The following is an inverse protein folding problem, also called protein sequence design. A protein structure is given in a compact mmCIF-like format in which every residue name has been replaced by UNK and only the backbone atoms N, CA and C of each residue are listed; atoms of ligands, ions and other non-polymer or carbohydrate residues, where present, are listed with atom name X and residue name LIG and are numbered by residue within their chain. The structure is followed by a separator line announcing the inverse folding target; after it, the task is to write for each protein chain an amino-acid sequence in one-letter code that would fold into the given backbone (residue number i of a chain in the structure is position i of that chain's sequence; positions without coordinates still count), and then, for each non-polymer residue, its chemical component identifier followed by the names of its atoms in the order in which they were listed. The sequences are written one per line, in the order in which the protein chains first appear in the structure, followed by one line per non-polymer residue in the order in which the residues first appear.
data_IF_975794012549
#
_entry.id   IF_975794012549
#
_cell.length_a   1.000
_cell.length_b   1.000
_cell.length_c   1.000
_cell.angle_alpha   90.00
_cell.angle_beta   90.00
_cell.angle_gamma   90.00
#
_symmetry.space_group_name_H-M   'P 1'
#
loop_
_entity.id
_entity.type
_entity.pdbx_description
1 polymer ?
#
# COMPACT_ATOMS: atom_id res chain seq x y z
N UNK A 1 10.83 -9.21 11.14
CA UNK A 1 11.06 -7.62 11.15
C UNK A 1 9.77 -7.41 12.88
N UNK A 2 8.47 -8.40 12.94
CA UNK A 2 7.97 -7.51 14.11
C UNK A 2 8.39 -7.60 15.58
N UNK A 3 9.33 -8.74 16.09
CA UNK A 3 10.02 -9.48 16.74
C UNK A 3 11.25 -8.21 17.42
N UNK A 4 11.58 -7.72 16.24
CA UNK A 4 12.97 -6.65 16.39
C UNK A 4 12.65 -5.53 16.92
N UNK A 5 11.17 -4.96 16.36
CA UNK A 5 10.42 -3.86 16.69
C UNK A 5 9.82 -4.14 18.07
N UNK A 6 9.35 -5.27 18.23
CA UNK A 6 9.14 -5.62 19.87
C UNK A 6 9.55 -5.36 21.07
N UNK A 7 11.53 -5.76 20.58
CA UNK A 7 12.39 -5.64 21.57
C UNK A 7 12.36 -3.40 21.46
N UNK A 8 12.82 -3.38 20.83
CA UNK A 8 12.98 -1.58 20.24
C UNK A 8 11.56 -1.37 21.38
N UNK A 9 10.46 -1.62 20.89
CA UNK A 9 9.13 -0.36 22.07
C UNK A 9 9.85 -0.65 22.85
N UNK A 10 10.03 -1.90 23.64
CA UNK A 10 10.17 -1.99 25.43
C UNK A 10 11.62 -0.98 25.63
N UNK A 11 12.77 -1.44 24.88
CA UNK A 11 13.92 -1.12 25.34
C UNK A 11 14.67 0.41 25.44
N UNK A 12 14.05 0.91 24.15
CA UNK A 12 13.95 2.40 23.44
C UNK A 12 13.19 2.80 22.68
N UNK A 13 12.40 3.96 23.06
CA UNK A 13 11.03 4.61 22.33
C UNK A 13 11.76 5.33 21.32
N UNK A 14 12.82 5.74 21.60
CA UNK A 14 12.96 6.60 20.31
C UNK A 14 14.14 6.14 19.49
N UNK A 15 14.60 5.04 20.00
CA UNK A 15 14.91 3.70 18.50
C UNK A 15 14.06 3.70 17.57
N UNK A 16 12.91 3.07 18.68
CA UNK A 16 11.57 2.25 17.73
C UNK A 16 11.12 3.16 16.82
N UNK A 17 10.95 4.64 17.58
CA UNK A 17 10.24 5.68 16.36
C UNK A 17 10.81 6.09 15.24
N UNK A 18 12.09 6.07 15.44
CA UNK A 18 12.83 6.41 13.81
C UNK A 18 13.19 4.75 13.37
N UNK A 19 12.95 4.28 13.53
CA UNK A 19 13.14 2.92 13.55
C UNK A 19 12.02 2.21 12.44
N UNK A 20 10.63 2.17 12.79
CA UNK A 20 9.53 2.13 12.63
C UNK A 20 8.86 3.75 11.66
N UNK A 21 9.61 4.99 11.64
CA UNK A 21 9.60 5.57 10.74
C UNK A 21 10.16 5.64 8.73
N UNK A 22 11.22 4.80 9.26
CA UNK A 22 11.94 4.28 8.15
C UNK A 22 10.88 2.97 7.55
N UNK A 23 10.81 2.31 8.21
CA UNK A 23 10.13 1.14 7.89
C UNK A 23 8.89 1.70 6.85
N UNK A 24 7.99 2.27 7.50
CA UNK A 24 6.29 2.99 6.58
C UNK A 24 7.30 3.78 5.73
N UNK A 25 8.27 4.23 5.73
CA UNK A 25 8.65 5.30 4.19
C UNK A 25 8.48 4.58 3.33
N UNK A 26 10.19 3.03 3.23
CA UNK A 26 10.14 2.19 2.56
C UNK A 26 8.70 2.01 2.28
N UNK A 27 8.53 0.67 3.40
CA UNK A 27 6.97 0.04 2.71
C UNK A 27 6.25 0.58 1.75
N UNK A 28 5.76 1.81 2.12
CA UNK A 28 4.62 2.86 1.37
C UNK A 28 5.16 2.95 -0.09
N UNK A 29 6.22 3.14 -0.12
CA UNK A 29 7.38 3.57 -1.53
C UNK A 29 6.92 2.45 -2.27
N UNK A 30 7.28 1.10 -1.67
CA UNK A 30 7.84 -0.04 -2.31
C UNK A 30 6.33 -0.20 -2.84
N UNK A 31 5.40 -0.60 -1.84
CA UNK A 31 3.94 -0.98 -2.25
C UNK A 31 3.47 -0.39 -3.24
N UNK A 32 3.39 1.09 -2.97
CA UNK A 32 2.48 1.83 -4.17
C UNK A 32 3.40 2.09 -5.25
N UNK A 33 4.69 1.67 -5.59
CA UNK A 33 5.23 0.91 -6.98
C UNK A 33 4.66 0.06 -7.12
N UNK A 34 4.77 -1.06 -6.82
CA UNK A 34 4.17 -2.04 -7.19
C UNK A 34 3.21 -2.12 -7.98
N UNK A 35 1.99 -1.67 -6.82
CA UNK A 35 0.79 -1.66 -7.13
C UNK A 35 0.80 -0.79 -8.28
N UNK A 36 1.15 0.15 -8.57
CA UNK A 36 1.17 1.10 -9.45
C UNK A 36 1.51 0.67 -11.29
N UNK A 37 2.80 -0.69 -11.10
CA UNK A 37 2.67 -0.86 -12.10
C UNK A 37 1.54 -2.33 -12.31
N UNK A 38 1.79 -2.81 -11.61
CA UNK A 38 0.42 -4.16 -11.64
C UNK A 38 -0.74 -3.42 -12.20
N UNK A 39 -1.01 -2.08 -11.82
CA UNK A 39 -2.51 -1.71 -12.36
C UNK A 39 -2.61 -1.12 -13.13
N UNK A 40 -1.24 -0.43 -13.81
CA UNK A 40 -1.06 -0.04 -15.57
C UNK A 40 -0.72 -1.25 -16.22
N UNK A 41 -0.73 -2.44 -16.27
CA UNK A 41 -0.36 -3.17 -17.33
C UNK A 41 -1.02 -4.80 -16.74
N UNK A 42 -2.00 -4.75 -15.51
CA UNK A 42 -2.98 -5.48 -15.68
C UNK A 42 -4.15 -5.99 -16.48
N UNK A 43 -4.28 -4.96 -17.66
CA UNK A 43 -5.71 -5.14 -17.73
C UNK A 43 -5.10 -5.59 -19.87
N UNK A 44 -4.05 -5.17 -20.25
CA UNK A 44 -3.29 -6.44 -21.36
C UNK A 44 -3.29 -7.96 -21.23
N UNK A 45 -2.49 -8.03 -19.68
CA UNK A 45 -2.35 -9.13 -19.18
C UNK A 45 -3.99 -9.73 -19.44
N UNK A 46 -4.79 -9.19 -18.74
CA UNK A 46 -6.50 -9.73 -19.01
C UNK A 46 -6.84 -10.26 -20.20
N UNK A 47 -6.39 -8.93 -20.79
CA UNK A 47 -7.24 -9.19 -22.45
C UNK A 47 -5.86 -10.60 -23.43
N UNK A 48 -5.40 -10.61 -23.03
CA UNK A 48 -3.97 -11.76 -23.04
C UNK A 48 -4.90 -12.99 -23.10
N UNK A 49 -4.91 -13.29 -21.89
CA UNK A 49 -5.76 -14.25 -20.77
C UNK A 49 -7.11 -15.02 -21.62
N UNK A 50 -7.70 -13.40 -21.80
CA UNK A 50 -9.30 -13.68 -22.04
C UNK A 50 -9.23 -14.04 -23.96
N UNK A 51 -8.57 -14.01 -24.75
CA UNK A 51 -8.33 -13.55 -26.02
C UNK A 51 -9.01 -14.86 -26.77
N UNK A 52 -9.03 -16.42 -26.09
CA UNK A 52 -10.07 -17.01 -26.39
C UNK A 52 -11.30 -17.41 -26.16
N UNK A 53 -11.75 -16.52 -25.24
CA UNK A 53 -13.00 -16.76 -24.84
C UNK A 53 -14.19 -16.23 -25.11
N UNK A 54 -15.34 -16.81 -25.40
CA UNK A 54 -16.57 -16.16 -26.25
C UNK A 54 -17.13 -14.84 -25.77
N UNK A 55 -16.99 -14.86 -24.32
CA UNK A 55 -17.51 -13.68 -23.52
C UNK A 55 -16.49 -12.89 -22.97
N UNK A 56 -15.04 -12.46 -23.42
CA UNK A 56 -13.93 -11.71 -23.11
C UNK A 56 -14.43 -9.97 -23.11
N UNK A 57 -15.01 -9.70 -23.51
CA UNK A 57 -15.75 -8.07 -23.19
C UNK A 57 -16.23 -7.96 -21.65
N UNK A 58 -16.28 -8.94 -21.21
CA UNK A 58 -16.99 -8.90 -19.74
C UNK A 58 -16.03 -9.10 -18.70
N UNK A 59 -14.64 -9.41 -19.24
CA UNK A 59 -13.64 -9.15 -18.61
C UNK A 59 -12.68 -8.14 -18.65
N UNK A 60 -13.18 -7.31 -19.55
CA UNK A 60 -12.78 -5.94 -19.98
C UNK A 60 -13.07 -4.96 -19.32
N UNK A 61 -13.13 -4.60 -18.36
CA UNK A 61 -13.60 -3.50 -17.09
C UNK A 61 -12.84 -2.78 -16.31
N UNK A 62 -12.57 -1.53 -16.75
CA UNK A 62 -11.54 -0.59 -16.32
C UNK A 62 -12.00 -0.18 -14.81
N UNK A 63 -13.75 -0.09 -14.82
CA UNK A 63 -14.20 -0.02 -13.26
C UNK A 63 -13.63 -1.18 -11.99
N UNK A 64 -13.82 -2.39 -12.71
CA UNK A 64 -13.32 -3.36 -11.80
C UNK A 64 -11.76 -3.41 -11.53
N UNK A 65 -11.12 -3.01 -12.95
CA UNK A 65 -9.65 -2.95 -12.23
C UNK A 65 -9.57 -2.21 -10.73
N UNK A 66 -9.83 -0.90 -11.15
CA UNK A 66 -9.76 0.65 -10.21
C UNK A 66 -10.32 -0.02 -8.91
N UNK A 67 -11.53 -0.80 -8.65
CA UNK A 67 -12.02 -1.46 -7.80
C UNK A 67 -10.63 -1.99 -6.88
N UNK A 68 -10.49 -3.17 -7.63
CA UNK A 68 -9.30 -4.20 -6.88
C UNK A 68 -8.21 -3.40 -6.72
N UNK A 69 -7.38 -2.66 -7.59
CA UNK A 69 -6.58 -1.62 -7.31
C UNK A 69 -6.55 -0.96 -6.11
N UNK A 70 -7.75 -0.46 -5.53
CA UNK A 70 -8.31 0.23 -4.26
C UNK A 70 -8.42 -0.25 -3.12
N UNK A 71 -9.06 -1.90 -3.72
CA UNK A 71 -8.78 -2.64 -2.51
C UNK A 71 -7.30 -2.97 -2.22
N UNK A 72 -6.60 -3.26 -2.71
CA UNK A 72 -4.87 -3.56 -2.76
C UNK A 72 -4.50 -3.06 -1.88
N UNK A 73 -4.17 -1.46 -2.13
CA UNK A 73 -3.65 -0.51 -1.88
C UNK A 73 -3.59 -0.43 -0.28
N UNK A 74 -5.17 -0.08 -0.05
CA UNK A 74 -5.70 0.12 0.92
C UNK A 74 -5.65 -1.01 1.99
N UNK A 75 -5.99 -2.13 1.61
CA UNK A 75 -5.38 -3.51 2.18
C UNK A 75 -3.92 -3.55 2.89
N UNK A 76 -2.88 -3.12 2.05
CA UNK A 76 -1.46 -2.26 2.12
C UNK A 76 -1.26 -1.75 2.96
N UNK A 77 -2.07 -0.55 2.78
CA UNK A 77 -2.00 0.67 3.74
C UNK A 77 -2.56 0.42 5.53
N UNK A 78 -3.06 -0.40 5.51
CA UNK A 78 -3.45 -1.25 6.68
C UNK A 78 -2.37 -2.00 7.40
N UNK A 79 -1.45 -2.24 6.83
CA UNK A 79 0.06 -3.52 7.12
C UNK A 79 0.73 -2.93 8.48
N UNK A 80 0.92 -1.76 8.30
CA UNK A 80 2.03 -0.84 9.34
C UNK A 80 0.89 -0.55 10.35
N UNK A 81 -0.47 -0.52 10.64
CA UNK A 81 -0.99 0.08 11.08
C UNK A 81 -1.31 -1.70 12.44
N UNK A 82 -1.02 -2.78 11.26
CA UNK A 82 -1.74 -3.85 12.25
C UNK A 82 -0.32 -4.47 12.80
N UNK A 83 0.54 -4.09 12.55
CA UNK A 83 2.24 -4.46 13.00
C UNK A 83 2.32 -3.92 14.26
N UNK A 84 1.74 -2.33 14.29
CA UNK A 84 1.73 -1.57 15.01
C UNK A 84 1.19 -2.08 16.36
N UNK A 85 -0.21 -2.25 16.34
CA UNK A 85 -1.11 -3.28 17.08
C UNK A 85 -0.38 -4.35 17.51
N UNK A 86 0.00 -5.16 16.91
CA UNK A 86 0.94 -6.24 17.35
C UNK A 86 1.93 -6.06 18.24
N UNK A 87 2.67 -5.00 18.12
CA UNK A 87 3.94 -5.08 18.52
C UNK A 87 3.49 -4.39 20.18
N UNK A 88 2.25 -3.50 20.05
CA UNK A 88 1.79 -2.27 21.27
C UNK A 88 1.47 -3.66 22.16
N UNK A 89 0.74 -5.15 21.38
CA UNK A 89 0.18 -6.21 22.66
C UNK A 89 -1.91 -5.24 22.37
N UNK A 90 -2.25 -4.87 21.44
CA UNK A 90 -3.28 -4.26 21.66
C UNK A 90 -4.24 -4.16 20.67
N UNK A 91 -4.58 -6.02 20.83
CA UNK A 91 -5.31 -6.74 20.33
C UNK A 91 -6.95 -6.46 20.84
N UNK A 92 -6.87 -6.69 22.14
CA UNK A 92 -7.96 -6.93 22.63
C UNK A 92 -8.76 -4.88 22.86
N UNK A 93 -8.14 -4.44 22.44
CA UNK A 93 -8.49 -2.74 22.74
C UNK A 93 -9.21 -2.27 21.31
N UNK A 94 -9.02 -3.43 20.37
CA UNK A 94 -9.55 -3.48 18.48
C UNK A 94 -10.02 -4.02 18.31
N UNK A 95 -10.05 -4.85 19.12
CA UNK A 95 -11.52 -6.28 18.67
C UNK A 95 -12.71 -6.02 18.35
N UNK A 96 -13.24 -4.43 18.83
CA UNK A 96 -14.70 -4.35 18.76
C UNK A 96 -14.82 -3.95 17.20
N UNK A 97 -13.61 -3.15 16.83
CA UNK A 97 -13.27 -2.81 15.55
C UNK A 97 -13.80 -3.25 14.21
N UNK A 98 -12.63 -4.54 14.04
CA UNK A 98 -12.70 -5.66 13.59
C UNK A 98 -14.11 -6.36 13.18
N UNK A 99 -15.33 -6.26 14.61
CA UNK A 99 -16.15 -6.94 14.31
C UNK A 99 -17.02 -5.61 14.04
N UNK A 100 -17.13 -4.85 13.96
CA UNK A 100 -17.92 -3.43 13.20
C UNK A 100 -17.64 -3.32 11.93
N UNK A 101 -16.27 -3.69 11.43
CA UNK A 101 -15.97 -4.16 9.88
C UNK A 101 -16.46 -5.00 9.21
N UNK A 102 -16.48 -6.00 9.88
CA UNK A 102 -17.05 -7.37 9.37
C UNK A 102 -18.60 -6.72 9.45
N UNK A 103 -19.20 -6.69 10.05
CA UNK A 103 -20.41 -6.21 9.93
C UNK A 103 -21.04 -5.06 8.64
N UNK A 104 -20.05 -3.76 8.74
CA UNK A 104 -20.62 -2.91 7.36
C UNK A 104 -20.07 -3.94 6.15
N UNK A 105 -18.91 -4.54 6.09
CA UNK A 105 -18.92 -5.26 5.12
C UNK A 105 -19.82 -6.51 4.42
N UNK A 106 -20.71 -7.02 5.45
CA UNK A 106 -22.07 -7.66 5.17
C UNK A 106 -22.46 -7.17 4.54
N UNK A 107 -23.67 -5.69 5.49
CA UNK A 107 -24.42 -5.37 5.87
C UNK A 107 -24.33 -4.64 4.00
N UNK A 108 -23.05 -3.88 3.36
CA UNK A 108 -23.22 -3.15 2.53
C UNK A 108 -22.97 -3.73 1.03
N UNK A 109 -22.25 -4.89 1.76
CA UNK A 109 -21.99 -5.89 0.09
C UNK A 109 -23.06 -6.38 -0.14
N UNK A 110 -23.86 -6.54 0.95
CA UNK A 110 -25.26 -7.63 0.30
C UNK A 110 -26.64 -6.47 -0.14
N UNK A 111 -26.50 -5.53 0.21
CA UNK A 111 -27.11 -4.43 -0.45
C UNK A 111 -26.64 -3.62 -1.40
N UNK A 112 -25.62 -3.98 -1.69
CA UNK A 112 -24.80 -3.37 -3.20
C UNK A 112 -25.52 -3.84 -3.72
N UNK A 113 -24.88 -5.51 -3.76
CA UNK A 113 -24.39 -6.39 -4.61
C UNK A 113 -25.73 -6.97 -5.20
N UNK A 114 -27.03 -6.44 -4.55
CA UNK A 114 -28.42 -6.66 -5.20
C UNK A 114 -28.40 -5.74 -5.94
N UNK A 115 -27.74 -4.30 -5.84
CA UNK A 115 -28.50 -3.26 -7.19
C UNK A 115 -27.79 -3.51 -8.44
N UNK A 116 -25.84 -3.60 -8.05
CA UNK A 116 -25.68 -3.26 -8.86
C UNK A 116 -24.06 -4.53 -9.15
N UNK A 117 -24.81 -5.24 -8.74
CA UNK A 117 -23.71 -7.09 -8.75
C UNK A 117 -22.30 -7.21 -8.24
N UNK A 118 -21.44 -7.17 -8.43
CA UNK A 118 -20.43 -7.94 -7.79
C UNK A 118 -19.19 -6.87 -7.90
N UNK A 119 -19.70 -5.51 -8.41
CA UNK A 119 -19.22 -4.05 -8.11
C UNK A 119 -19.54 -3.91 -6.66
N UNK A 120 -20.55 -3.86 -6.32
CA UNK A 120 -21.37 -3.89 -5.07
C UNK A 120 -20.70 -4.09 -3.90
N UNK A 121 -20.32 -5.90 -3.98
CA UNK A 121 -19.20 -6.64 -3.42
C UNK A 121 -18.05 -5.77 -2.53
N UNK A 122 -17.18 -5.23 -3.60
CA UNK A 122 -15.76 -4.56 -3.97
C UNK A 122 -16.09 -3.64 -3.37
N UNK A 123 -16.71 -3.07 -3.78
CA UNK A 123 -16.93 -1.08 -2.76
C UNK A 123 -17.60 -1.59 -1.34
N UNK A 124 -18.60 -3.01 -0.76
CA UNK A 124 -18.93 -3.05 0.26
C UNK A 124 -17.44 -3.67 1.25
N UNK A 125 -16.97 -4.41 1.00
CA UNK A 125 -15.18 -4.06 0.86
C UNK A 125 -14.50 -3.13 0.99
N UNK A 126 -14.53 -2.26 0.22
CA UNK A 126 -14.08 -1.24 0.34
C UNK A 126 -13.92 0.03 1.34
N UNK A 127 -15.33 -0.03 1.71
CA UNK A 127 -16.15 0.55 2.76
C UNK A 127 -16.15 0.06 4.14
N UNK A 128 -15.73 -0.74 4.58
CA UNK A 128 -15.45 -1.45 5.94
C UNK A 128 -13.97 -1.85 6.09
N UNK A 129 -12.77 -1.49 4.83
CA UNK A 129 -11.56 -1.81 5.02
C UNK A 129 -11.25 -0.38 5.23
N UNK A 130 -12.15 0.69 4.68
CA UNK A 130 -11.89 2.15 4.82
C UNK A 130 -12.52 2.17 6.36
N UNK A 131 -13.11 2.31 6.72
CA UNK A 131 -13.72 2.27 8.62
C UNK A 131 -12.63 1.99 8.94
N UNK A 132 -12.52 0.51 9.00
CA UNK A 132 -10.95 -0.33 9.52
C UNK A 132 -9.60 0.80 9.82
N UNK A 133 -9.75 1.33 8.74
CA UNK A 133 -8.20 2.12 8.54
C UNK A 133 -7.94 3.13 9.48
N UNK A 134 -9.18 3.81 9.32
CA UNK A 134 -9.33 5.43 10.14
C UNK A 134 -9.92 4.74 11.74
N UNK A 135 -10.43 3.91 12.18
CA UNK A 135 -10.73 3.43 13.39
C UNK A 135 -9.32 3.05 14.05
N UNK A 136 -8.32 2.48 13.21
CA UNK A 136 -7.23 1.34 13.45
C UNK A 136 -6.12 2.69 13.59
N UNK A 137 -6.17 3.65 12.77
CA UNK A 137 -4.88 4.88 12.98
C UNK A 137 -5.40 5.55 14.10
N UNK A 138 -6.77 6.12 14.35
CA UNK A 138 -6.93 6.42 15.19
C UNK A 138 -6.93 6.46 16.69
N UNK A 139 -6.75 4.85 17.16
CA UNK A 139 -6.03 4.32 18.05
C UNK A 139 -4.83 3.96 18.18
N UNK A 140 -4.42 3.74 17.12
CA UNK A 140 -2.93 3.56 16.79
C UNK A 140 -1.98 4.83 16.75
N UNK A 141 -2.42 5.95 16.40
CA UNK A 141 -1.66 7.24 16.96
C UNK A 141 -2.28 8.16 18.16
N UNK A 142 -3.35 7.70 18.67
CA UNK A 142 -3.91 8.50 19.68
C UNK A 142 -3.13 7.84 21.30
N UNK A 143 -2.88 6.43 21.35
CA UNK A 143 -2.52 5.58 22.33
C UNK A 143 -0.64 5.39 22.19
N UNK A 144 -0.81 4.94 21.25
CA UNK A 144 0.73 3.70 20.65
C UNK A 144 1.57 4.81 20.30
N UNK A 145 1.20 5.66 19.48
CA UNK A 145 2.52 6.80 18.59
C UNK A 145 1.53 8.25 18.37
N UNK A 146 1.27 8.84 19.57
CA UNK A 146 1.14 10.11 19.59
C UNK A 146 2.16 11.14 18.84
N UNK A 147 1.10 11.83 17.90
CA UNK A 147 1.86 12.61 17.49
C UNK A 147 1.90 12.40 15.70
N UNK A 148 2.40 10.96 15.47
CA UNK A 148 3.15 10.74 14.20
C UNK A 148 1.74 10.70 13.14
N UNK A 149 0.57 10.65 13.65
CA UNK A 149 -0.50 10.49 12.58
C UNK A 149 -0.24 11.79 11.14
N UNK A 150 0.03 12.60 11.65
CA UNK A 150 0.63 13.90 10.46
C UNK A 150 1.65 13.11 9.22
N UNK A 151 2.41 12.43 10.20
CA UNK A 151 3.74 12.23 8.98
C UNK A 151 3.03 10.94 8.38
N UNK A 152 2.71 10.12 9.20
CA UNK A 152 2.02 8.83 8.11
C UNK A 152 0.88 9.01 6.78
N UNK A 153 0.29 9.99 7.17
CA UNK A 153 -1.13 10.13 6.31
C UNK A 153 -0.22 10.77 4.83
N UNK A 154 0.86 11.47 5.12
CA UNK A 154 1.26 12.45 4.45
C UNK A 154 2.49 11.66 3.91
N UNK A 155 2.95 10.15 4.09
CA UNK A 155 3.38 9.52 3.23
C UNK A 155 2.74 8.32 2.43
N UNK A 156 1.50 8.13 2.83
CA UNK A 156 0.32 7.88 1.95
C UNK A 156 0.16 8.84 0.90
N UNK A 157 -0.36 9.70 1.04
CA UNK A 157 -0.96 10.93 0.17
C UNK A 157 0.33 11.44 -1.23
N UNK A 158 1.33 11.48 -0.28
CA UNK A 158 2.65 11.95 -1.39
C UNK A 158 2.40 10.19 -2.68
N UNK A 159 2.50 8.83 -1.93
CA UNK A 159 2.97 8.03 -2.70
C UNK A 159 1.47 7.75 -3.42
N UNK A 160 0.41 7.95 -3.29
CA UNK A 160 -0.93 8.17 -3.62
C UNK A 160 -0.81 8.84 -4.68
N UNK A 161 -0.83 10.55 -4.55
CA UNK A 161 -0.22 11.67 -5.96
C UNK A 161 0.49 10.66 -6.93
N UNK A 162 1.64 10.68 -6.37
CA UNK A 162 2.73 9.63 -7.26
C UNK A 162 1.79 8.75 -7.95
N UNK A 163 1.19 7.97 -7.75
CA UNK A 163 0.35 6.83 -8.18
C UNK A 163 -0.55 7.54 -9.46
N UNK A 164 -1.08 8.22 -8.86
CA UNK A 164 -2.12 8.89 -9.69
C UNK A 164 -1.51 9.77 -10.72
N UNK A 165 -0.51 10.51 -10.95
CA UNK A 165 0.05 10.88 -12.05
C UNK A 165 0.72 9.84 -12.81
N UNK A 166 1.50 8.99 -12.75
CA UNK A 166 2.33 7.63 -13.22
C UNK A 166 0.76 7.20 -14.09
N UNK A 167 -0.23 6.88 -13.48
CA UNK A 167 -1.64 5.51 -14.11
C UNK A 167 -2.10 7.12 -14.76
N UNK A 168 -2.60 8.73 -14.72
CA UNK A 168 -2.75 9.51 -15.66
C UNK A 168 -2.26 9.39 -17.29
N UNK A 169 -0.66 9.41 -16.97
CA UNK A 169 0.48 9.46 -17.94
C UNK A 169 0.39 8.27 -19.31
N UNK A 170 0.52 6.83 -18.17
CA UNK A 170 0.64 5.58 -18.81
C UNK A 170 -0.77 5.04 -18.92
N UNK A 171 -2.21 5.93 -18.49
CA UNK A 171 -3.40 5.29 -18.85
C UNK A 171 -3.68 3.65 -17.87
N UNK A 172 -4.63 3.01 -17.85
CA UNK A 172 -4.74 1.67 -17.60
C UNK A 172 -4.78 0.66 -18.61
N UNK A 173 -4.30 0.92 -19.60
CA UNK A 173 -4.12 0.09 -20.70
C UNK A 173 -2.66 -0.22 -20.88
N UNK A 174 -1.62 0.96 -20.22
CA UNK A 174 -0.19 0.84 -20.16
C UNK A 174 0.85 0.25 -21.89
N UNK A 175 0.01 -0.46 -22.43
CA UNK A 175 0.84 -0.96 -23.95
C UNK A 175 -0.18 -1.83 -24.44
N UNK A 176 -0.16 -2.20 -25.78
CA UNK A 176 -0.62 -2.78 -26.21
C UNK A 176 -1.10 -4.89 -26.09
N UNK A 177 -1.75 -5.32 -26.13
CA UNK A 177 -1.58 -6.54 -25.76
C UNK A 177 -1.28 -7.41 -26.95
N UNK A 178 -0.15 -7.33 -27.20
CA UNK A 178 0.09 -8.25 -28.43
C UNK A 178 0.68 -9.70 -27.93
N UNK A 179 1.74 -9.63 -26.96
CA UNK A 179 1.74 -10.64 -26.60
C UNK A 179 2.81 -10.71 -24.91
N UNK A 180 2.55 -11.78 -24.22
CA UNK A 180 2.97 -11.55 -22.91
C UNK A 180 4.12 -11.34 -22.59
N UNK A 181 5.21 -11.78 -23.39
CA UNK A 181 6.96 -11.58 -23.26
C UNK A 181 6.77 -10.01 -23.96
N UNK A 182 6.17 -9.18 -24.70
CA UNK A 182 5.87 -8.05 -25.17
C UNK A 182 5.54 -7.20 -24.02
N UNK A 183 4.24 -7.69 -23.43
CA UNK A 183 4.00 -7.20 -22.10
C UNK A 183 4.69 -6.88 -20.74
N UNK A 184 5.20 -7.97 -20.71
CA UNK A 184 6.15 -8.25 -19.65
C UNK A 184 7.49 -7.27 -19.57
N UNK A 185 8.36 -7.28 -21.03
CA UNK A 185 9.41 -6.47 -21.11
C UNK A 185 9.40 -4.94 -20.81
N UNK A 186 7.66 -4.55 -21.98
CA UNK A 186 7.17 -2.87 -21.38
C UNK A 186 6.57 -2.60 -20.05
N UNK A 187 6.59 -3.72 -18.86
CA UNK A 187 6.23 -3.45 -17.79
C UNK A 187 7.25 -3.67 -16.78
N UNK A 188 8.60 -4.45 -17.29
CA UNK A 188 9.41 -3.95 -16.73
C UNK A 188 10.58 -2.82 -16.80
N UNK A 189 10.61 -2.37 -18.15
CA UNK A 189 11.18 -0.99 -18.66
C UNK A 189 10.43 -0.33 -17.85
N UNK A 190 9.11 0.18 -18.00
CA UNK A 190 8.10 1.30 -17.69
C UNK A 190 8.41 0.95 -15.69
N UNK A 191 8.54 -0.27 -14.93
CA UNK A 191 9.05 -0.44 -13.50
C UNK A 191 9.94 0.22 -13.14
N UNK A 192 11.20 0.30 -14.05
CA UNK A 192 12.60 0.83 -13.51
C UNK A 192 12.15 2.43 -13.51
N UNK A 193 11.81 3.15 -14.65
CA UNK A 193 11.45 4.82 -14.10
C UNK A 193 10.67 4.90 -12.99
N UNK A 194 9.65 4.57 -13.36
CA UNK A 194 8.50 4.71 -12.28
C UNK A 194 9.37 4.08 -10.94
N UNK A 195 9.99 3.38 -10.32
CA UNK A 195 11.01 2.75 -9.01
C UNK A 195 11.96 4.26 -8.74
N UNK A 196 12.54 4.49 -9.81
CA UNK A 196 13.29 6.11 -9.85
C UNK A 196 12.31 7.33 -9.38
N UNK A 197 11.15 7.40 -9.91
CA UNK A 197 10.10 8.37 -9.52
C UNK A 197 9.86 8.29 -8.16
N UNK A 198 9.81 6.94 -7.45
CA UNK A 198 9.00 7.07 -6.22
C UNK A 198 9.80 7.17 -5.62
N UNK A 199 11.55 6.66 -5.94
CA UNK A 199 12.72 7.03 -4.75
C UNK A 199 12.86 8.61 -4.66
N UNK A 200 13.00 9.38 -5.99
CA UNK A 200 12.85 10.79 -5.67
C UNK A 200 12.04 11.67 -5.22
N UNK A 201 10.68 11.18 -5.03
CA UNK A 201 9.79 11.79 -4.57
C UNK A 201 10.41 11.55 -2.97
N UNK A 202 10.46 10.40 -2.62
CA UNK A 202 10.18 9.75 -1.38
C UNK A 202 11.14 10.69 -0.74
N UNK A 203 12.72 10.68 -1.28
CA UNK A 203 13.81 11.33 -1.21
C UNK A 203 13.88 13.32 -0.72
N UNK A 204 13.02 13.56 -1.87
CA UNK A 204 12.57 14.82 -1.70
C UNK A 204 11.77 15.55 -0.49
N UNK A 205 10.62 14.43 -0.09
CA UNK A 205 9.49 14.74 0.69
C UNK A 205 9.90 14.80 1.83
N UNK A 206 10.80 13.31 2.35
CA UNK A 206 11.38 13.01 3.76
C UNK A 206 12.64 13.18 3.73
N UNK A 207 13.45 14.29 3.39
CA UNK A 207 14.93 14.40 3.25
C UNK A 207 15.49 13.99 4.59
N UNK A 208 15.43 14.31 5.59
CA UNK A 208 15.76 14.27 6.99
C UNK A 208 15.58 12.61 7.49
N UNK A 209 14.62 12.06 6.95
CA UNK A 209 14.30 10.56 7.23
C UNK A 209 15.93 10.00 6.80
N UNK A 210 15.96 10.32 5.26
CA UNK A 210 17.19 9.79 4.37
C UNK A 210 18.23 10.10 5.36
N UNK A 211 18.45 11.45 5.48
CA UNK A 211 19.40 11.68 5.89
C UNK A 211 20.49 10.71 6.76
N UNK A 212 19.10 10.71 8.04
CA UNK A 212 19.56 10.04 8.96
C UNK A 212 19.84 8.77 8.79
N UNK A 213 19.32 7.52 7.79
CA UNK A 213 19.51 6.59 7.29
C UNK A 213 20.73 6.54 6.77
N UNK A 214 21.12 7.21 5.79
CA UNK A 214 22.56 7.52 5.32
C UNK A 214 23.91 8.12 6.18
N UNK A 215 24.03 8.62 7.47
CA UNK A 215 24.33 8.56 8.34
C UNK A 215 24.58 7.11 9.18
N UNK A 216 23.72 6.34 9.27
CA UNK A 216 23.77 5.26 10.59
C UNK A 216 24.27 3.90 9.26
N UNK A 217 24.03 3.93 8.16
CA UNK A 217 24.63 3.02 6.71
C UNK A 217 25.94 3.55 7.04
N UNK A 218 26.53 4.82 6.51
CA UNK A 218 28.30 5.12 6.71
C UNK A 218 29.06 4.63 8.26
N UNK A 219 28.40 4.89 9.25
CA UNK A 219 28.72 4.41 10.75
C UNK A 219 28.66 2.75 10.72
N UNK A 220 27.84 1.81 10.23
CA UNK A 220 27.70 0.94 9.92
C UNK A 220 29.02 -0.17 8.83
N UNK A 221 29.25 0.91 7.97
CA UNK A 221 29.92 0.55 7.03
C UNK A 221 31.71 0.69 7.56
N UNK A 222 31.62 1.73 8.54
CA UNK A 222 33.11 2.29 9.00
C UNK A 222 33.06 1.24 10.16
N UNK A 223 32.37 0.93 10.90
CA UNK A 223 32.55 -0.30 12.15
C UNK A 223 32.75 -1.76 11.09
N UNK A 224 32.80 -2.05 10.00
CA UNK A 224 32.58 -3.19 9.32
C UNK A 224 34.14 -3.21 8.39
N UNK A 225 34.47 -2.38 8.45
CA UNK A 225 35.87 -2.18 7.98
C UNK A 225 37.21 -2.10 8.68
N UNK A 226 36.58 -2.04 9.60
CA UNK A 226 37.54 -2.20 10.94
C UNK A 226 37.73 -3.42 11.71
N UNK A 227 37.27 -4.44 11.57
CA UNK A 227 36.84 -5.64 11.44
C UNK A 227 37.62 -6.60 10.04
#
# INVERSE_FOLDING_TARGET
VTFRFGQLYHSSREQFERAFEWYESLYYMFVFWVYTVITAFLMPIIRLYTSGIADASIYDSKKMLLLFAAWSILSCVEMPLIQLQSIAGKFDDTKGQAVREMVINILVSLILTWRIGIAGCLIGTLAALTYRTIALSRYMFGNVRPGNAKRSIKKVAVNAAVAAVVLWILGLDGCRAVNYFYVAGIAVLNSLWIAALYLLVNVLTNLEEYKGLWKEWNRWLKMRSMR
#
